data_IF_533914220641
#
_entry.id   IF_533914220641
#
_cell.length_a   1.000
_cell.length_b   1.000
_cell.length_c   1.000
_cell.angle_alpha   90.00
_cell.angle_beta   90.00
_cell.angle_gamma   90.00
#
_symmetry.space_group_name_H-M   'P 1'
#
loop_
_entity.id
_entity.type
_entity.pdbx_description
1 polymer ?
#
# COMPACT_ATOMS: atom_id res chain seq x y z
N UNK A 1 -3.90 29.34 1.68
CA UNK A 1 -3.30 28.53 2.73
C UNK A 1 -4.21 28.97 3.74
N UNK A 2 -4.88 28.01 4.49
CA UNK A 2 -5.90 27.80 5.51
C UNK A 2 -5.90 27.00 6.54
N UNK A 3 -5.81 28.48 7.77
CA UNK A 3 -5.55 27.09 9.29
C UNK A 3 -6.56 26.28 9.38
N UNK A 4 -6.41 25.11 9.91
CA UNK A 4 -7.12 24.11 10.57
C UNK A 4 -6.84 24.31 11.96
N UNK A 5 -7.07 22.84 12.27
CA UNK A 5 -7.00 22.05 13.36
C UNK A 5 -7.05 20.92 13.42
N UNK A 6 -6.08 20.13 13.34
CA UNK A 6 -5.74 18.47 13.04
C UNK A 6 -5.51 17.89 14.20
N UNK A 7 -6.14 16.76 14.91
CA UNK A 7 -5.30 15.94 15.97
C UNK A 7 -4.97 14.61 15.41
N UNK A 8 -3.21 15.16 15.09
CA UNK A 8 -2.35 14.02 14.79
C UNK A 8 -2.06 12.66 15.29
N UNK A 9 -1.79 11.95 14.66
CA UNK A 9 -2.08 10.57 15.62
C UNK A 9 -0.90 10.19 16.72
N UNK A 10 -0.20 10.96 16.70
CA UNK A 10 1.20 11.42 17.76
C UNK A 10 0.97 12.16 18.77
N UNK A 11 -0.38 12.80 19.11
CA UNK A 11 -0.45 13.86 19.83
C UNK A 11 -0.15 13.67 21.14
N UNK A 12 -0.51 12.11 21.54
CA UNK A 12 0.48 12.28 23.36
C UNK A 12 1.56 12.54 23.38
N UNK A 13 2.28 12.15 22.49
CA UNK A 13 3.84 12.36 22.54
C UNK A 13 4.54 14.00 21.94
N UNK A 14 3.54 14.45 21.20
CA UNK A 14 3.47 16.07 21.17
C UNK A 14 3.29 16.51 22.12
N UNK A 15 2.07 16.34 22.77
CA UNK A 15 1.79 17.30 24.37
C UNK A 15 2.57 16.87 25.16
N UNK A 16 3.31 15.72 25.48
CA UNK A 16 4.30 15.62 26.33
C UNK A 16 5.61 16.40 26.20
N UNK A 17 5.94 16.40 25.12
CA UNK A 17 6.99 17.26 24.43
C UNK A 17 7.16 18.81 24.80
N UNK A 18 5.60 19.16 24.77
CA UNK A 18 5.40 20.75 24.96
C UNK A 18 6.04 21.19 26.46
N UNK A 19 6.80 22.55 26.39
CA UNK A 19 7.33 23.27 27.47
C UNK A 19 5.92 23.59 28.08
N UNK A 20 4.61 24.13 27.60
CA UNK A 20 3.51 24.51 28.35
C UNK A 20 2.88 23.62 28.85
N UNK A 21 3.22 22.30 28.55
CA UNK A 21 2.05 21.26 28.84
C UNK A 21 3.00 21.07 29.69
N UNK A 22 4.20 20.52 29.89
CA UNK A 22 5.22 20.17 30.90
C UNK A 22 4.90 20.92 32.37
N UNK A 23 4.95 22.60 32.27
CA UNK A 23 4.83 23.90 33.03
C UNK A 23 4.07 23.31 33.23
N UNK A 24 2.43 23.01 33.00
CA UNK A 24 1.21 22.85 33.56
C UNK A 24 1.66 21.98 34.20
N UNK A 25 1.91 20.82 34.26
CA UNK A 25 2.14 19.69 34.91
C UNK A 25 2.88 19.58 36.41
N UNK A 26 3.71 20.04 36.04
CA UNK A 26 4.46 20.64 37.25
C UNK A 26 4.72 22.04 38.58
N UNK A 27 3.59 22.67 37.21
CA UNK A 27 3.93 24.04 38.26
C UNK A 27 2.47 24.23 38.36
N UNK A 28 1.89 25.50 39.40
CA UNK A 28 0.52 26.31 39.27
C UNK A 28 0.68 28.06 39.13
N UNK A 29 1.54 28.06 38.41
CA UNK A 29 1.87 29.45 38.56
C UNK A 29 0.91 29.98 37.66
N UNK A 30 0.50 29.38 36.34
CA UNK A 30 -0.61 29.43 35.28
C UNK A 30 -1.90 29.86 35.66
N UNK A 31 -2.23 30.78 35.26
CA UNK A 31 -4.16 31.30 35.49
C UNK A 31 -5.15 29.61 35.28
N UNK A 32 -5.41 29.49 36.34
CA UNK A 32 -6.90 28.31 36.78
C UNK A 32 -6.41 27.24 36.81
N UNK A 33 -4.89 27.06 36.88
CA UNK A 33 -4.80 25.55 37.00
C UNK A 33 -4.36 24.99 38.45
N UNK A 34 -4.76 23.71 38.71
CA UNK A 34 -5.65 23.48 40.31
C UNK A 34 -3.63 23.46 41.15
N UNK A 35 -4.17 23.45 42.38
CA UNK A 35 -2.62 23.32 43.08
C UNK A 35 -2.08 22.16 43.26
N UNK A 36 -3.45 21.04 42.96
CA UNK A 36 -3.26 19.46 43.38
C UNK A 36 -2.27 19.45 42.08
N UNK A 37 -0.97 18.66 42.02
CA UNK A 37 -0.69 17.82 40.76
C UNK A 37 -1.58 16.89 40.48
N UNK A 38 -2.32 15.84 41.31
CA UNK A 38 -2.90 14.87 40.78
C UNK A 38 -4.60 15.17 39.88
N UNK A 39 -4.97 16.49 40.47
CA UNK A 39 -6.05 17.30 39.68
C UNK A 39 -5.45 17.81 38.28
N UNK A 40 -4.34 18.34 38.35
CA UNK A 40 -3.50 18.44 36.97
C UNK A 40 -3.31 17.79 35.91
N UNK A 41 -3.17 16.25 36.73
CA UNK A 41 -2.91 15.13 35.87
C UNK A 41 -4.33 14.67 35.21
N UNK A 42 -5.53 14.24 35.97
CA UNK A 42 -6.43 14.09 35.63
C UNK A 42 -7.02 15.05 34.65
N UNK A 43 -6.83 16.36 34.88
CA UNK A 43 -7.40 17.27 33.76
C UNK A 43 -6.70 17.00 32.47
N UNK A 44 -5.57 17.17 32.55
CA UNK A 44 -4.41 16.54 31.28
C UNK A 44 -5.00 15.19 30.80
N UNK A 45 -4.95 14.22 31.52
CA UNK A 45 -5.71 12.77 30.60
C UNK A 45 -6.88 12.69 30.13
N UNK A 46 -8.07 13.73 31.25
CA UNK A 46 -9.68 13.95 30.19
C UNK A 46 -8.80 14.50 29.09
N UNK A 47 -7.89 15.57 28.98
CA UNK A 47 -8.18 16.36 27.48
C UNK A 47 -7.67 15.60 26.36
N UNK A 48 -6.66 14.46 27.14
CA UNK A 48 -5.60 13.36 26.05
C UNK A 48 -6.79 12.51 25.44
N UNK A 49 -7.52 12.05 26.47
CA UNK A 49 -8.58 11.38 26.36
C UNK A 49 -9.42 11.51 24.88
N UNK A 50 -9.72 13.36 25.28
CA UNK A 50 -10.89 13.60 23.88
C UNK A 50 -10.27 13.96 22.69
N UNK A 51 -8.60 14.12 22.78
CA UNK A 51 -8.06 13.99 21.68
C UNK A 51 -7.78 12.80 20.96
N UNK A 52 -7.49 11.55 21.68
CA UNK A 52 -7.27 10.29 21.31
C UNK A 52 -8.62 10.04 20.22
N UNK A 53 -9.93 10.12 21.19
CA UNK A 53 -11.26 9.54 20.33
C UNK A 53 -11.47 10.56 19.00
N UNK A 54 -10.70 11.60 19.10
CA UNK A 54 -10.55 12.44 17.94
C UNK A 54 -9.33 12.39 17.16
N UNK A 55 -8.57 11.68 16.36
CA UNK A 55 -7.26 11.47 15.86
C UNK A 55 -7.92 11.09 14.51
N UNK A 56 -7.34 12.18 14.02
CA UNK A 56 -7.48 12.38 12.59
C UNK A 56 -8.19 13.10 12.48
N UNK A 57 -9.26 13.98 13.21
CA UNK A 57 -10.10 14.65 12.95
C UNK A 57 -9.80 15.86 12.60
N UNK A 58 -10.48 16.93 11.68
CA UNK A 58 -10.12 18.19 11.59
C UNK A 58 -11.28 19.20 11.77
N UNK A 59 -10.48 20.23 12.50
CA UNK A 59 -11.78 21.50 12.83
C UNK A 59 -11.59 22.48 11.90
N UNK A 60 -12.06 23.24 11.35
CA UNK A 60 -12.54 24.79 10.39
C UNK A 60 -12.42 25.91 10.79
N UNK A 61 -12.03 25.38 12.49
CA UNK A 61 -12.21 27.07 13.41
C UNK A 61 -11.92 26.49 14.46
N UNK A 62 -11.66 27.38 15.68
CA UNK A 62 -10.36 27.20 17.26
C UNK A 62 -12.12 26.87 17.35
N UNK A 63 -13.20 27.70 17.70
CA UNK A 63 -14.22 27.44 18.04
C UNK A 63 -14.99 26.11 17.75
N UNK A 64 -14.91 25.51 16.59
CA UNK A 64 -15.18 24.25 16.20
C UNK A 64 -14.75 22.99 17.14
N UNK A 65 -13.50 23.38 16.87
CA UNK A 65 -11.83 22.68 17.65
C UNK A 65 -12.33 22.34 19.26
N UNK A 66 -12.28 23.53 19.82
CA UNK A 66 -12.62 23.99 21.22
C UNK A 66 -14.00 22.85 22.29
N UNK A 67 -15.08 23.58 21.28
CA UNK A 67 -16.65 22.99 21.62
C UNK A 67 -16.60 21.13 21.58
N UNK A 68 -15.92 20.73 20.37
CA UNK A 68 -15.74 19.36 20.05
C UNK A 68 -15.29 18.79 21.04
N UNK A 69 -13.77 19.42 21.19
CA UNK A 69 -12.83 18.39 21.80
C UNK A 69 -13.06 18.86 23.54
N UNK A 70 -13.42 19.45 24.16
CA UNK A 70 -13.62 20.01 25.37
C UNK A 70 -14.93 20.65 25.74
N UNK A 71 -15.84 20.60 25.19
CA UNK A 71 -17.15 21.24 25.43
C UNK A 71 -17.48 22.88 25.25
N UNK A 72 -16.52 23.63 24.69
CA UNK A 72 -16.29 24.95 24.56
C UNK A 72 -16.72 25.28 25.98
N UNK A 73 -16.85 26.53 26.40
CA UNK A 73 -16.98 27.52 27.38
C UNK A 73 -17.19 26.77 28.43
N UNK A 74 -18.58 25.46 28.30
CA UNK A 74 -18.78 25.34 29.28
C UNK A 74 -18.68 23.89 30.09
N UNK A 75 -16.95 23.62 29.32
CA UNK A 75 -15.75 22.25 29.49
C UNK A 75 -15.43 22.44 30.83
N UNK A 76 -15.17 21.22 31.31
CA UNK A 76 -14.33 20.85 32.55
C UNK A 76 -12.39 21.07 32.58
N UNK A 77 -12.06 21.38 31.21
CA UNK A 77 -10.96 21.28 31.03
C UNK A 77 -10.19 22.88 30.96
N UNK A 78 -9.40 23.24 31.65
CA UNK A 78 -8.82 24.26 32.35
C UNK A 78 -8.91 25.33 31.34
N UNK A 79 -8.62 26.47 30.77
CA UNK A 79 -8.94 27.57 29.27
C UNK A 79 -7.17 27.29 29.30
N UNK A 80 -6.42 27.66 30.34
CA UNK A 80 -4.38 27.46 30.13
C UNK A 80 -4.72 26.37 28.92
N UNK A 81 -4.79 24.97 29.77
CA UNK A 81 -4.55 23.35 28.76
C UNK A 81 -5.07 23.28 27.72
N UNK A 82 -6.59 24.14 27.39
CA UNK A 82 -7.57 23.89 25.99
C UNK A 82 -6.40 24.93 25.02
N UNK A 83 -6.11 25.89 25.56
CA UNK A 83 -5.27 27.07 24.38
C UNK A 83 -3.78 26.44 24.09
N UNK A 84 -3.14 25.61 25.14
CA UNK A 84 -1.80 24.64 24.56
C UNK A 84 -2.42 23.62 23.82
N UNK A 85 -3.03 23.04 23.99
CA UNK A 85 -3.66 22.49 22.64
C UNK A 85 -4.15 22.37 21.79
N UNK A 86 -5.18 23.33 21.90
CA UNK A 86 -4.94 23.83 20.51
C UNK A 86 -4.37 24.73 19.77
N UNK A 87 -3.29 25.10 20.43
CA UNK A 87 -2.05 25.51 19.56
C UNK A 87 -0.84 24.50 19.06
N UNK A 88 -1.02 23.00 20.21
CA UNK A 88 -0.17 22.12 19.47
C UNK A 88 -0.99 21.15 18.04
N UNK A 89 -2.34 21.49 17.93
CA UNK A 89 -2.42 20.66 17.19
C UNK A 89 -2.82 22.16 15.80
N UNK A 90 -2.50 22.70 15.67
CA UNK A 90 -3.40 24.18 14.68
C UNK A 90 -2.08 23.39 13.82
N UNK A 91 -2.57 23.73 12.20
CA UNK A 91 -1.56 23.25 11.58
C UNK A 91 -1.89 24.01 10.16
N UNK A 92 -0.91 24.71 9.41
CA UNK A 92 -1.61 25.49 8.19
C UNK A 92 -1.65 24.14 6.85
N UNK A 93 -2.42 24.30 6.17
CA UNK A 93 -3.05 23.98 4.88
C UNK A 93 -2.57 23.95 3.48
N UNK A 94 -1.98 23.29 2.36
CA UNK A 94 -2.21 24.35 1.50
C UNK A 94 -3.46 24.23 0.45
N UNK A 95 -3.91 25.18 -0.33
CA UNK A 95 -5.46 25.56 -0.49
C UNK A 95 -6.25 23.87 -1.10
N UNK A 96 -5.47 23.17 -1.72
CA UNK A 96 -6.06 21.69 -1.88
C UNK A 96 -4.93 20.50 -2.51
N UNK A 97 -5.12 19.47 -1.55
CA UNK A 97 -4.19 18.28 -2.15
C UNK A 97 -5.07 18.07 -3.70
N UNK A 98 -3.98 17.46 -4.56
CA UNK A 98 -4.42 17.15 -5.95
C UNK A 98 -5.61 16.06 -5.45
N UNK A 99 -6.52 15.90 -6.56
CA UNK A 99 -7.64 15.02 -6.82
C UNK A 99 -7.17 13.82 -7.44
N UNK A 100 -7.24 12.44 -7.63
CA UNK A 100 -7.05 11.79 -8.14
C UNK A 100 -7.50 11.92 -10.01
N UNK A 101 -6.10 11.28 -10.95
CA UNK A 101 -6.77 12.02 -12.29
C UNK A 101 -7.24 10.50 -12.82
N UNK A 102 -8.08 10.33 -13.94
CA UNK A 102 -8.86 9.25 -14.26
C UNK A 102 -7.87 8.19 -14.89
N UNK A 103 -8.30 6.60 -14.19
CA UNK A 103 -6.99 5.52 -14.89
C UNK A 103 -7.06 5.60 -16.38
N UNK A 104 -5.76 5.69 -17.31
CA UNK A 104 -5.55 4.88 -18.32
C UNK A 104 -6.64 3.54 -18.97
N UNK A 105 -6.65 3.65 -20.10
CA UNK A 105 -7.67 2.70 -20.58
C UNK A 105 -6.74 1.34 -20.81
N UNK A 106 -5.59 1.35 -20.86
CA UNK A 106 -4.61 0.00 -20.27
C UNK A 106 -5.27 -0.39 -19.18
N UNK A 107 -4.98 0.80 -18.25
CA UNK A 107 -5.13 0.02 -16.73
C UNK A 107 -6.79 -0.52 -16.31
N UNK A 108 -7.69 0.51 -17.16
CA UNK A 108 -8.85 0.19 -16.59
C UNK A 108 -9.53 -1.66 -17.56
N UNK A 109 -9.18 -1.48 -18.53
CA UNK A 109 -9.34 -2.86 -19.23
C UNK A 109 -8.60 -4.07 -18.55
N UNK A 110 -7.77 -3.70 -17.81
CA UNK A 110 -6.61 -4.77 -17.38
C UNK A 110 -7.37 -5.11 -16.14
N UNK A 111 -7.30 -4.28 -15.18
CA UNK A 111 -8.13 -4.51 -13.81
C UNK A 111 -9.42 -5.09 -13.65
N UNK A 112 -10.35 -4.90 -14.92
CA UNK A 112 -11.50 -5.63 -14.68
C UNK A 112 -12.64 -5.34 -13.95
N UNK A 113 -13.20 -6.08 -13.65
CA UNK A 113 -13.87 -6.00 -12.30
C UNK A 113 -13.01 -6.48 -11.16
N UNK A 114 -13.15 -5.17 -9.90
CA UNK A 114 -12.55 -5.23 -8.65
C UNK A 114 -13.52 -4.92 -7.28
N UNK A 115 -12.73 -5.31 -6.23
CA UNK A 115 -12.96 -4.68 -5.15
C UNK A 115 -12.37 -3.72 -4.56
N UNK A 116 -12.83 -1.94 -3.83
CA UNK A 116 -11.65 -1.66 -3.83
C UNK A 116 -12.19 -1.10 -2.22
N UNK A 117 -11.05 -0.51 -2.11
CA UNK A 117 -10.81 0.61 -0.26
C UNK A 117 -10.07 1.61 -0.41
N UNK A 118 -11.47 2.51 0.23
CA UNK A 118 -10.46 3.67 0.78
C UNK A 118 -10.10 4.12 2.08
N UNK A 119 -9.04 4.49 2.11
CA UNK A 119 -8.44 4.99 3.49
C UNK A 119 -8.17 6.24 3.64
N UNK A 120 -7.97 6.39 5.22
CA UNK A 120 -7.61 7.38 5.67
C UNK A 120 -6.04 7.79 6.10
N UNK A 121 -5.50 8.34 5.74
CA UNK A 121 -3.74 8.29 6.24
C UNK A 121 -3.58 9.28 7.24
N UNK A 122 -4.45 9.87 8.17
CA UNK A 122 -4.92 10.17 9.12
C UNK A 122 -4.44 9.74 10.36
N UNK A 123 -5.52 8.88 10.51
CA UNK A 123 -5.81 7.51 11.10
C UNK A 123 -5.54 6.26 10.57
N UNK A 124 -5.10 5.46 9.93
CA UNK A 124 -5.14 4.66 9.06
C UNK A 124 -6.30 3.53 9.03
N UNK A 125 -7.56 4.28 8.59
CA UNK A 125 -9.08 3.69 9.05
C UNK A 125 -9.14 3.44 7.69
N UNK A 126 -9.69 2.34 7.56
CA UNK A 126 -10.61 1.94 5.85
C UNK A 126 -12.19 2.86 6.36
N UNK A 127 -12.35 3.73 4.77
CA UNK A 127 -13.40 4.80 4.65
C UNK A 127 -14.18 4.27 4.19
N UNK A 128 -14.32 3.24 2.96
CA UNK A 128 -15.58 2.61 2.19
C UNK A 128 -14.63 1.71 1.07
N UNK A 129 -15.32 0.15 1.12
CA UNK A 129 -15.15 -0.52 0.58
C UNK A 129 -16.08 -0.95 -0.11
N UNK A 130 -16.14 -1.16 -1.32
CA UNK A 130 -16.69 -1.04 -2.85
C UNK A 130 -16.15 -1.93 -3.53
N UNK A 131 -17.61 -2.19 -4.74
CA UNK A 131 -16.98 -2.83 -5.84
C UNK A 131 -17.29 -2.13 -7.47
N UNK A 132 -16.85 -2.15 -7.90
CA UNK A 132 -16.62 -1.86 -9.64
C UNK A 132 -15.77 -1.85 -10.72
N UNK A 133 -15.60 -1.12 -12.10
CA UNK A 133 -14.92 -1.77 -13.17
C UNK A 133 -14.55 0.11 -13.11
N UNK A 134 -13.40 0.05 -14.13
CA UNK A 134 -12.92 1.32 -14.39
C UNK A 134 -12.38 2.41 -13.35
N UNK A 135 -12.96 3.49 -13.56
CA UNK A 135 -12.76 4.52 -12.85
C UNK A 135 -13.64 4.52 -11.39
N UNK A 136 -14.21 3.37 -11.10
CA UNK A 136 -15.33 3.41 -10.25
C UNK A 136 -14.56 3.55 -8.59
N UNK A 137 -13.01 3.36 -8.55
CA UNK A 137 -12.70 3.44 -7.41
C UNK A 137 -12.75 4.97 -6.82
N UNK A 138 -12.71 5.97 -8.17
CA UNK A 138 -12.80 7.05 -7.61
C UNK A 138 -13.74 8.06 -7.56
N UNK A 139 -15.24 7.37 -8.01
CA UNK A 139 -16.01 7.87 -7.75
C UNK A 139 -16.71 8.96 -6.48
N UNK A 140 -16.23 8.57 -5.21
CA UNK A 140 -16.44 8.87 -4.04
C UNK A 140 -15.75 10.12 -4.01
N UNK A 141 -14.65 9.99 -4.36
CA UNK A 141 -13.30 11.35 -4.12
C UNK A 141 -13.97 12.54 -5.14
N UNK A 142 -14.33 12.13 -6.13
CA UNK A 142 -14.69 13.45 -6.78
C UNK A 142 -16.61 13.76 -6.62
N UNK A 143 -17.23 12.83 -6.45
CA UNK A 143 -17.94 13.29 -6.03
C UNK A 143 -18.31 14.44 -4.39
N UNK A 144 -17.19 13.94 -3.41
CA UNK A 144 -17.01 14.32 -2.52
C UNK A 144 -16.50 15.91 -2.75
N UNK A 145 -15.86 16.02 -3.62
CA UNK A 145 -14.87 17.14 -3.89
C UNK A 145 -15.38 18.45 -5.06
N UNK A 146 -16.80 18.05 -5.76
CA UNK A 146 -17.33 18.67 -6.91
C UNK A 146 -16.22 18.22 -7.66
N UNK A 147 -16.32 17.53 -8.14
CA UNK A 147 -15.19 17.30 -9.64
C UNK A 147 -16.16 16.51 -10.40
N UNK A 148 -17.53 17.13 -10.89
CA UNK A 148 -17.99 16.32 -11.54
C UNK A 148 -17.81 16.17 -13.42
N UNK A 149 -16.83 16.86 -13.65
CA UNK A 149 -15.90 17.03 -15.05
C UNK A 149 -15.80 15.81 -15.24
N UNK A 150 -14.71 15.20 -14.26
CA UNK A 150 -13.74 13.91 -14.05
C UNK A 150 -14.86 12.87 -13.96
N UNK A 151 -16.33 13.05 -13.01
CA UNK A 151 -16.87 11.93 -13.47
C UNK A 151 -17.52 11.76 -14.71
N UNK A 152 -17.66 12.46 -15.24
CA UNK A 152 -18.22 12.79 -16.66
C UNK A 152 -16.82 12.36 -17.67
N UNK A 153 -16.06 12.90 -17.59
CA UNK A 153 -15.29 12.38 -18.88
C UNK A 153 -14.37 11.13 -18.53
N UNK A 154 -14.49 10.39 -17.42
CA UNK A 154 -14.63 9.12 -17.03
C UNK A 154 -15.41 7.69 -17.05
N UNK A 155 -16.67 8.50 -17.52
CA UNK A 155 -18.35 7.77 -17.76
C UNK A 155 -18.86 7.03 -16.72
N UNK A 156 -18.58 7.50 -15.14
CA UNK A 156 -18.76 6.72 -13.75
C UNK A 156 -20.39 8.21 -13.66
N UNK A 157 -20.90 6.88 -13.61
CA UNK A 157 -22.40 7.58 -13.07
C UNK A 157 -21.91 8.21 -11.47
N UNK A 158 -22.24 9.34 -11.35
CA UNK A 158 -22.65 9.68 -9.76
C UNK A 158 -23.00 8.68 -8.85
N UNK A 159 -22.39 8.78 -7.25
CA UNK A 159 -22.99 7.81 -6.33
C UNK A 159 -24.31 8.81 -6.10
N UNK A 160 -25.50 7.33 -6.17
CA UNK A 160 -26.63 7.36 -5.48
C UNK A 160 -26.64 8.19 -4.10
N UNK A 161 -27.47 9.13 -3.80
CA UNK A 161 -27.31 9.19 -2.27
C UNK A 161 -28.04 8.36 -1.22
N UNK A 162 -27.39 7.37 -0.75
CA UNK A 162 -27.59 6.82 0.25
C UNK A 162 -27.10 7.36 1.82
N UNK A 163 -27.31 6.62 2.98
CA UNK A 163 -27.08 6.73 4.34
C UNK A 163 -25.37 6.49 4.49
N UNK A 164 -25.14 5.18 3.76
CA UNK A 164 -23.79 4.85 4.13
C UNK A 164 -22.92 5.80 2.58
N UNK A 165 -23.33 5.85 1.69
CA UNK A 165 -22.56 7.17 0.61
C UNK A 165 -22.60 8.33 1.06
N UNK A 166 -23.70 8.84 1.51
CA UNK A 166 -23.16 10.37 2.34
C UNK A 166 -22.38 10.54 3.66
N UNK A 167 -22.23 9.65 3.97
CA UNK A 167 -21.59 9.44 5.70
C UNK A 167 -20.05 9.24 4.68
N UNK A 168 -20.13 8.37 3.59
CA UNK A 168 -18.57 8.35 3.08
C UNK A 168 -17.65 9.72 2.23
N UNK A 169 -18.70 9.85 1.67
CA UNK A 169 -18.90 11.64 1.54
C UNK A 169 -18.47 12.83 2.16
N UNK A 170 -19.36 12.34 3.31
CA UNK A 170 -18.47 13.95 4.65
C UNK A 170 -16.87 13.61 5.24
N UNK A 171 -16.74 12.17 5.21
CA UNK A 171 -15.69 11.46 5.71
C UNK A 171 -14.50 11.89 4.92
N UNK A 172 -14.36 11.76 2.93
CA UNK A 172 -13.48 12.07 2.16
C UNK A 172 -13.28 13.57 2.25
N UNK A 173 -14.24 14.19 2.42
CA UNK A 173 -14.26 16.14 2.32
C UNK A 173 -13.49 16.15 3.78
N UNK A 174 -13.68 15.20 4.89
CA UNK A 174 -12.68 15.64 5.76
C UNK A 174 -12.06 15.10 5.69
N UNK A 175 -11.08 14.61 5.01
CA UNK A 175 -9.85 14.28 4.38
C UNK A 175 -9.30 15.29 4.31
N UNK A 176 -9.74 15.68 2.99
CA UNK A 176 -9.10 16.62 2.12
C UNK A 176 -9.00 17.93 2.29
N UNK A 177 -9.79 18.54 3.53
CA UNK A 177 -10.34 19.25 4.23
C UNK A 177 -8.81 19.73 5.47
N UNK A 178 -8.30 18.49 5.55
CA UNK A 178 -7.25 18.36 6.48
C UNK A 178 -5.83 18.87 5.76
N UNK A 179 -5.67 18.90 4.54
CA UNK A 179 -4.41 19.07 3.75
C UNK A 179 -3.91 17.41 3.28
N UNK A 180 -4.72 16.38 3.35
CA UNK A 180 -4.17 15.15 3.09
C UNK A 180 -5.31 14.58 2.26
N UNK A 181 -4.82 13.78 1.51
CA UNK A 181 -5.46 12.68 -0.10
C UNK A 181 -5.99 11.66 0.68
N UNK A 182 -7.38 11.48 0.12
CA UNK A 182 -7.82 9.62 0.40
C UNK A 182 -6.69 8.92 -0.40
N UNK A 183 -6.25 8.03 0.38
CA UNK A 183 -5.52 6.84 -0.27
C UNK A 183 -6.46 5.73 -1.06
N UNK A 184 -6.11 5.45 -2.43
CA UNK A 184 -7.15 4.54 -3.12
C UNK A 184 -6.14 2.98 -3.13
N UNK A 185 -6.61 1.86 -2.53
CA UNK A 185 -6.32 0.01 -2.44
C UNK A 185 -7.36 -0.43 -3.49
N UNK A 186 -6.50 -1.21 -4.30
CA UNK A 186 -7.78 -2.36 -4.73
C UNK A 186 -6.98 -3.82 -3.89
N UNK A 187 -8.31 -4.23 -3.45
CA UNK A 187 -8.37 -5.13 -2.23
C UNK A 187 -8.17 -6.91 -2.97
N UNK A 188 -8.88 -6.78 -4.32
CA UNK A 188 -9.13 -8.03 -5.66
C UNK A 188 -9.33 -7.56 -6.93
N UNK A 189 -9.07 -7.81 -7.48
CA UNK A 189 -8.83 -7.42 -9.04
C UNK A 189 -9.20 -8.56 -9.79
N UNK A 190 -9.48 -8.66 -11.32
CA UNK A 190 -9.18 -9.66 -12.24
C UNK A 190 -10.56 -10.12 -11.35
N UNK A 191 -11.49 -9.61 -10.70
CA UNK A 191 -12.77 -10.95 -10.78
C UNK A 191 -13.58 -11.60 -11.81
N UNK A 192 -13.47 -12.62 -12.13
CA UNK A 192 -13.47 -13.44 -13.14
C UNK A 192 -15.57 -13.75 -12.67
N UNK A 193 -16.17 -14.25 -13.33
CA UNK A 193 -17.18 -14.99 -13.14
C UNK A 193 -17.08 -16.25 -12.26
N UNK A 194 -17.33 -16.54 -11.27
CA UNK A 194 -17.21 -17.67 -10.59
C UNK A 194 -17.48 -18.93 -11.15
N UNK A 195 -16.74 -19.77 -11.53
CA UNK A 195 -16.29 -21.48 -11.75
C UNK A 195 -17.63 -22.36 -10.94
N UNK A 196 -17.67 -21.67 -9.97
CA UNK A 196 -18.42 -22.65 -8.68
C UNK A 196 -18.68 -21.94 -7.54
N UNK A 197 -19.49 -22.62 -6.45
CA UNK A 197 -18.86 -22.20 -5.22
C UNK A 197 -18.24 -21.85 -4.57
N UNK A 198 -17.04 -22.72 -4.62
CA UNK A 198 -15.60 -23.07 -3.74
C UNK A 198 -14.69 -21.92 -4.31
N UNK A 199 -15.09 -21.50 -5.71
CA UNK A 199 -14.09 -20.44 -6.44
C UNK A 199 -14.38 -19.11 -5.98
N UNK A 200 -16.13 -18.90 -5.50
CA UNK A 200 -16.24 -17.51 -5.02
C UNK A 200 -16.31 -17.73 -3.76
N UNK A 201 -15.82 -18.78 -3.20
CA UNK A 201 -15.88 -18.63 -1.55
C UNK A 201 -14.14 -18.19 -1.67
N UNK A 202 -13.27 -19.05 -2.07
CA UNK A 202 -11.89 -18.80 -1.90
C UNK A 202 -11.60 -17.20 -2.84
N UNK A 203 -12.40 -16.42 -3.48
CA UNK A 203 -11.91 -14.84 -3.68
C UNK A 203 -12.66 -14.08 -2.92
N UNK A 204 -13.76 -14.65 -2.10
CA UNK A 204 -13.95 -13.71 -1.46
C UNK A 204 -13.12 -14.16 0.36
N UNK A 205 -12.91 -15.32 0.23
CA UNK A 205 -11.86 -15.08 1.60
C UNK A 205 -10.65 -14.37 1.22
N UNK A 206 -10.01 -14.43 -0.06
CA UNK A 206 -9.03 -13.68 -0.44
C UNK A 206 -9.08 -12.30 -0.48
N UNK A 207 -9.96 -11.38 -0.48
CA UNK A 207 -10.84 -9.92 -0.22
C UNK A 207 -10.75 -9.72 0.94
N UNK A 208 -11.24 -10.55 1.81
CA UNK A 208 -11.67 -10.47 3.27
C UNK A 208 -10.09 -10.21 3.69
N UNK A 209 -9.61 -10.95 3.94
CA UNK A 209 -7.79 -11.24 4.24
C UNK A 209 -7.12 -9.77 3.54
N UNK A 210 -7.15 -9.69 2.62
CA UNK A 210 -6.63 -8.57 1.66
C UNK A 210 -6.92 -7.20 2.59
N UNK A 211 -8.31 -7.07 2.95
CA UNK A 211 -9.28 -6.04 3.26
C UNK A 211 -8.33 -5.84 5.16
N UNK A 212 -8.28 -6.80 5.61
CA UNK A 212 -8.27 -7.33 7.20
C UNK A 212 -6.20 -6.75 7.42
N UNK A 213 -6.16 -7.10 6.31
CA UNK A 213 -4.46 -6.57 6.01
C UNK A 213 -3.96 -5.36 6.14
N UNK A 214 -5.09 -4.42 5.79
CA UNK A 214 -4.84 -3.01 5.57
C UNK A 214 -4.92 -2.53 7.30
N UNK A 215 -5.58 -3.24 7.86
CA UNK A 215 -5.92 -2.57 9.19
C UNK A 215 -4.83 -3.62 10.34
N UNK A 216 -4.32 -3.61 9.52
CA UNK A 216 -3.12 -4.86 10.40
C UNK A 216 -1.44 -3.79 10.86
N UNK A 217 -1.01 -3.40 12.00
CA UNK A 217 -0.23 -2.91 12.26
C UNK A 217 1.11 -3.59 11.55
N UNK A 218 1.91 -2.98 10.77
CA UNK A 218 3.30 -3.46 10.20
C UNK A 218 4.54 -3.30 11.11
N UNK A 219 4.16 -3.35 12.47
CA UNK A 219 5.02 -3.24 13.27
C UNK A 219 5.05 -4.09 14.12
N UNK A 220 5.50 -5.43 13.96
CA UNK A 220 5.24 -7.04 14.53
C UNK A 220 4.95 -7.76 13.45
N UNK A 221 4.73 -9.08 14.40
CA UNK A 221 3.65 -10.17 13.32
C UNK A 221 2.56 -9.79 13.45
N UNK A 222 2.00 -10.65 12.38
CA UNK A 222 0.82 -10.06 11.65
C UNK A 222 -0.27 -11.30 12.68
N UNK A 223 -1.30 -10.79 13.22
CA UNK A 223 -2.11 -11.27 14.18
C UNK A 223 -3.03 -12.52 12.66
N UNK A 224 -2.83 -11.85 11.99
CA UNK A 224 -4.31 -12.29 10.61
C UNK A 224 -3.07 -13.64 10.34
N UNK A 225 -3.44 -14.43 10.84
CA UNK A 225 -2.35 -16.07 10.86
C UNK A 225 -2.17 -16.14 8.78
N UNK A 226 -2.98 -15.36 8.12
CA UNK A 226 -3.25 -15.91 6.69
C UNK A 226 -2.56 -15.04 5.93
N UNK A 227 -1.93 -13.72 6.54
CA UNK A 227 -0.43 -13.26 6.35
C UNK A 227 0.83 -13.87 7.06
N UNK A 228 0.91 -14.38 7.45
CA UNK A 228 2.06 -15.46 8.00
C UNK A 228 2.98 -15.93 6.90
N UNK A 229 3.97 -15.69 6.83
CA UNK A 229 5.33 -15.80 5.68
C UNK A 229 4.45 -14.76 4.32
N UNK A 230 4.09 -13.56 4.52
CA UNK A 230 4.12 -12.40 4.01
C UNK A 230 5.38 -11.82 4.21
N UNK A 231 6.25 -12.09 4.32
CA UNK A 231 7.48 -11.33 4.32
C UNK A 231 7.24 -10.04 2.97
N UNK A 232 7.82 -8.54 3.45
CA UNK A 232 7.55 -7.85 2.17
C UNK A 232 8.12 -7.93 0.76
N UNK A 233 8.31 -9.23 0.40
CA UNK A 233 8.66 -9.47 -0.50
C UNK A 233 7.79 -10.26 -1.45
N UNK A 234 6.81 -10.81 -0.39
CA UNK A 234 5.63 -11.97 -0.94
C UNK A 234 4.56 -11.09 -0.85
N UNK A 235 4.44 -9.79 -1.21
CA UNK A 235 3.06 -8.85 -0.98
C UNK A 235 2.03 -9.29 -2.31
N UNK A 236 2.35 -9.58 -3.45
CA UNK A 236 1.52 -9.68 -4.46
C UNK A 236 0.34 -10.24 -4.90
N UNK A 237 0.16 -11.28 -3.65
CA UNK A 237 -1.19 -12.22 -3.99
C UNK A 237 -2.11 -12.06 -3.00
N UNK A 238 -1.71 -11.07 -1.92
CA UNK A 238 -2.46 -11.20 -0.31
C UNK A 238 -2.79 -9.70 0.11
N UNK A 239 -2.25 -8.63 -0.08
CA UNK A 239 -2.60 -7.31 0.42
C UNK A 239 -3.01 -6.70 -0.77
N UNK A 240 -4.04 -5.69 0.10
CA UNK A 240 -4.50 -4.89 -0.82
C UNK A 240 -3.39 -3.93 -1.55
N UNK A 241 -3.30 -3.42 -2.80
CA UNK A 241 -2.79 -3.07 -3.37
C UNK A 241 -2.80 -1.21 -3.79
N UNK A 242 -1.80 -0.26 -3.82
CA UNK A 242 -2.19 1.28 -4.14
C UNK A 242 -2.82 1.44 -5.39
N UNK A 243 -3.43 1.73 -5.67
CA UNK A 243 -3.81 2.10 -7.17
C UNK A 243 -2.97 2.30 -7.97
N UNK A 244 -1.74 3.43 -7.28
CA UNK A 244 -0.73 4.26 -8.10
C UNK A 244 0.45 2.93 -8.01
N UNK A 245 0.06 1.63 -7.85
CA UNK A 245 1.03 0.61 -8.39
C UNK A 245 0.48 -0.18 -9.60
N UNK A 246 -0.70 -0.50 -9.07
CA UNK A 246 -1.63 -0.82 -10.19
C UNK A 246 -1.47 -0.07 -11.78
N UNK A 247 -1.14 1.22 -11.44
CA UNK A 247 -1.33 2.05 -12.46
C UNK A 247 -0.11 1.84 -13.57
N UNK A 248 1.20 2.11 -13.02
CA UNK A 248 2.25 2.33 -12.53
C UNK A 248 2.97 0.03 -13.57
N UNK A 249 2.15 -0.79 -13.27
CA UNK A 249 2.03 -1.94 -13.70
C UNK A 249 1.65 -2.33 -14.98
N UNK A 250 0.58 -1.83 -15.17
CA UNK A 250 -0.34 -1.80 -15.85
C UNK A 250 -0.51 -0.91 -16.78
N UNK A 251 0.02 0.50 -17.41
CA UNK A 251 0.92 0.97 -18.16
C UNK A 251 1.97 0.52 -18.35
N UNK A 252 2.66 -0.52 -17.87
CA UNK A 252 3.80 -0.54 -18.69
C UNK A 252 3.48 -1.25 -19.84
N UNK A 253 4.29 -1.29 -21.32
CA UNK A 253 3.70 -2.22 -22.40
C UNK A 253 4.84 -3.80 -21.90
N UNK A 254 3.47 -4.24 -22.50
CA UNK A 254 3.72 -5.79 -22.00
C UNK A 254 5.01 -6.07 -22.94
N UNK A 255 5.57 -7.06 -22.25
CA UNK A 255 6.99 -7.91 -22.99
C UNK A 255 6.81 -8.33 -23.97
N UNK A 256 7.54 -8.00 -25.14
CA UNK A 256 7.89 -9.01 -26.40
C UNK A 256 8.02 -10.62 -25.67
N UNK A 257 7.75 -11.66 -27.01
CA UNK A 257 7.97 -12.96 -26.82
C UNK A 257 8.98 -12.82 -25.47
N UNK A 258 9.26 -13.73 -24.84
CA UNK A 258 9.92 -14.38 -23.69
C UNK A 258 11.36 -14.83 -24.81
N UNK A 259 12.42 -14.59 -24.68
CA UNK A 259 13.29 -15.95 -25.03
C UNK A 259 13.10 -17.13 -24.60
N UNK A 260 13.75 -18.59 -25.26
CA UNK A 260 13.27 -19.57 -24.79
C UNK A 260 15.03 -20.57 -25.46
N UNK A 261 15.59 -20.60 -24.62
CA UNK A 261 16.26 -20.62 -23.10
C UNK A 261 16.22 -19.56 -22.47
N UNK A 262 15.21 -18.47 -21.34
CA UNK A 262 15.82 -17.74 -20.75
C UNK A 262 15.19 -18.22 -18.77
N UNK A 263 15.63 -17.47 -18.11
CA UNK A 263 15.12 -17.56 -16.54
C UNK A 263 14.94 -15.97 -16.54
N UNK A 264 13.41 -16.18 -15.32
CA UNK A 264 13.36 -14.65 -14.97
C UNK A 264 13.76 -15.11 -13.30
N UNK A 265 14.41 -13.58 -12.67
CA UNK A 265 14.66 -13.79 -11.14
C UNK A 265 13.66 -12.81 -10.55
N UNK A 266 12.73 -13.23 -9.86
CA UNK A 266 11.85 -11.96 -9.36
C UNK A 266 12.67 -11.51 -8.12
N UNK A 267 12.64 -10.38 -8.03
CA UNK A 267 13.29 -9.61 -6.97
C UNK A 267 12.69 -8.62 -6.58
N UNK A 268 11.99 -8.55 -4.83
CA UNK A 268 10.86 -7.27 -4.94
C UNK A 268 12.00 -5.88 -4.16
N UNK A 269 12.87 -6.23 -4.04
CA UNK A 269 14.16 -5.14 -3.75
C UNK A 269 14.39 -4.26 -4.65
N UNK A 270 14.54 -4.78 -6.35
CA UNK A 270 14.35 -4.16 -7.46
C UNK A 270 13.38 -3.08 -7.89
N UNK A 271 12.14 -2.74 -7.08
CA UNK A 271 10.96 -2.09 -7.12
C UNK A 271 11.45 -0.28 -7.17
N UNK A 272 12.58 -0.33 -6.29
CA UNK A 272 13.02 1.62 -6.36
C UNK A 272 14.99 1.51 -6.84
N UNK A 273 15.19 0.18 -6.73
CA UNK A 273 17.00 0.12 -7.45
C UNK A 273 17.21 0.75 -8.55
N UNK A 274 18.43 1.50 -8.48
CA UNK A 274 18.99 1.84 -9.35
C UNK A 274 19.68 0.88 -10.36
N UNK A 275 20.22 0.69 -11.69
CA UNK A 275 20.99 -0.13 -12.16
C UNK A 275 21.85 -0.89 -11.94
N UNK A 276 22.28 -0.33 -11.39
CA UNK A 276 23.97 -0.49 -10.29
C UNK A 276 23.39 -1.74 -9.01
N UNK A 277 22.21 -1.02 -8.11
CA UNK A 277 21.73 -1.67 -7.20
C UNK A 277 21.12 -3.16 -7.56
N UNK A 278 20.28 -3.30 -8.97
CA UNK A 278 19.65 -3.96 -9.21
C UNK A 278 20.21 -5.19 -10.00
N UNK A 279 21.58 -4.73 -10.34
CA UNK A 279 22.89 -5.55 -10.35
C UNK A 279 23.39 -5.97 -9.02
N UNK A 280 23.57 -5.82 -8.29
CA UNK A 280 23.76 -6.40 -6.69
C UNK A 280 23.14 -7.03 -6.72
N UNK A 281 21.83 -6.87 -6.76
CA UNK A 281 20.56 -7.95 -6.18
C UNK A 281 20.91 -9.19 -7.18
N UNK A 282 20.51 -8.96 -8.58
CA UNK A 282 20.78 -10.03 -9.12
C UNK A 282 22.21 -10.96 -8.80
N UNK A 283 23.16 -10.58 -8.93
CA UNK A 283 24.20 -11.44 -8.27
C UNK A 283 24.21 -12.15 -7.20
N UNK A 284 23.07 -12.06 -6.51
CA UNK A 284 22.99 -12.93 -5.26
C UNK A 284 22.85 -14.62 -5.74
N UNK A 285 22.96 -15.68 -4.34
CA UNK A 285 22.94 -17.10 -5.05
C UNK A 285 21.11 -17.39 -5.45
N UNK A 286 21.40 -18.32 -6.47
CA UNK A 286 20.02 -18.80 -6.89
C UNK A 286 20.05 -20.29 -6.85
N UNK A 287 19.24 -21.11 -6.61
CA UNK A 287 18.87 -22.40 -7.25
C UNK A 287 19.06 -22.76 -8.93
N UNK A 288 20.28 -22.91 -9.50
CA UNK A 288 20.25 -22.61 -10.60
C UNK A 288 20.67 -24.09 -10.80
N UNK A 289 19.51 -24.93 -11.38
CA UNK A 289 20.30 -26.31 -11.73
C UNK A 289 20.79 -26.76 -13.22
N UNK A 290 21.54 -27.72 -13.32
CA UNK A 290 22.76 -28.22 -14.07
C UNK A 290 21.93 -27.77 -15.27
N UNK A 291 20.49 -27.95 -15.74
CA UNK A 291 19.78 -27.69 -16.74
C UNK A 291 20.53 -26.02 -17.59
N UNK A 292 19.86 -25.15 -16.44
CA UNK A 292 20.28 -24.15 -16.81
C UNK A 292 21.89 -23.53 -16.69
N UNK A 293 22.56 -24.42 -15.82
CA UNK A 293 23.99 -23.93 -15.82
C UNK A 293 24.94 -24.22 -17.41
N UNK A 294 24.46 -25.20 -17.93
CA UNK A 294 24.36 -25.83 -19.00
C UNK A 294 24.33 -24.89 -20.66
N UNK A 295 23.10 -24.06 -20.11
CA UNK A 295 23.36 -23.19 -21.38
C UNK A 295 23.97 -21.85 -21.86
N UNK A 296 25.06 -22.01 -22.56
CA UNK A 296 25.65 -20.72 -22.86
C UNK A 296 25.15 -19.93 -23.22
N UNK A 297 25.50 -18.55 -22.79
CA UNK A 297 24.77 -17.00 -23.27
C UNK A 297 23.34 -17.17 -22.42
N UNK A 298 22.89 -17.74 -21.34
CA UNK A 298 21.35 -17.76 -20.68
C UNK A 298 21.14 -16.16 -20.45
N UNK A 299 20.18 -15.94 -21.33
CA UNK A 299 19.31 -14.76 -21.12
C UNK A 299 18.85 -14.73 -19.62
N UNK A 300 18.40 -13.43 -18.51
CA UNK A 300 18.60 -13.37 -17.65
C UNK A 300 17.67 -12.48 -17.43
N UNK A 301 16.42 -12.01 -17.03
CA UNK A 301 15.62 -11.00 -16.82
C UNK A 301 15.45 -10.98 -15.05
N UNK A 302 15.43 -9.57 -14.59
CA UNK A 302 15.34 -9.24 -13.52
C UNK A 302 13.92 -8.56 -13.35
N UNK A 303 13.16 -9.05 -12.44
CA UNK A 303 11.71 -8.65 -12.16
C UNK A 303 11.39 -8.18 -11.46
N UNK A 304 10.76 -6.75 -11.09
CA UNK A 304 9.86 -6.51 -9.87
C UNK A 304 8.49 -5.67 -9.95
N UNK A 305 8.00 -6.16 -9.43
CA UNK A 305 6.35 -5.74 -9.49
C UNK A 305 5.86 -6.21 -11.08
N UNK A 306 6.34 -7.21 -11.42
CA UNK A 306 5.89 -7.99 -12.73
C UNK A 306 6.46 -6.96 -13.94
N UNK A 307 7.65 -6.03 -13.80
CA UNK A 307 8.41 -4.88 -14.41
C UNK A 307 9.58 -5.30 -14.75
N UNK A 308 10.28 -5.73 -15.88
CA UNK A 308 11.68 -5.96 -16.08
C UNK A 308 12.38 -4.88 -15.59
N UNK A 309 13.10 -4.93 -14.44
CA UNK A 309 14.26 -3.85 -13.89
C UNK A 309 15.64 -4.07 -14.47
N UNK A 310 16.24 -4.91 -15.64
CA UNK A 310 17.67 -5.58 -16.06
C UNK A 310 17.45 -6.77 -16.45
N UNK A 311 18.32 -6.58 -17.73
CA UNK A 311 18.43 -7.79 -18.24
C UNK A 311 20.18 -7.94 -18.83
N UNK A 312 19.99 -9.15 -18.61
CA UNK A 312 21.60 -10.27 -18.59
C UNK A 312 21.91 -11.04 -19.30
N UNK A 313 23.28 -11.34 -19.25
CA UNK A 313 23.70 -12.77 -19.68
C UNK A 313 24.39 -13.30 -19.29
N UNK A 314 24.30 -14.46 -19.06
CA UNK A 314 25.31 -15.75 -18.37
C UNK A 314 25.56 -16.47 -19.23
N UNK A 315 27.12 -16.40 -18.82
CA UNK A 315 28.22 -16.47 -19.70
C UNK A 315 28.85 -17.29 -18.55
N UNK A 316 28.66 -17.35 -17.21
CA UNK A 316 29.52 -18.75 -16.44
C UNK A 316 28.35 -18.49 -15.12
N UNK A 317 28.98 -19.72 -14.31
CA UNK A 317 28.73 -19.59 -13.08
C UNK A 317 29.41 -20.04 -11.66
N UNK A 318 29.75 -19.51 -10.35
CA UNK A 318 30.37 -19.77 -9.34
C UNK A 318 29.55 -20.41 -8.32
N UNK A 319 29.83 -21.70 -7.63
CA UNK A 319 29.11 -22.12 -6.53
C UNK A 319 28.95 -20.93 -5.27
N UNK A 320 27.79 -20.65 -4.93
CA UNK A 320 28.03 -20.29 -3.44
C UNK A 320 28.21 -21.48 -2.30
N UNK A 321 28.39 -21.09 -1.31
CA UNK A 321 28.90 -21.47 0.04
C UNK A 321 27.82 -22.11 0.45
N UNK A 322 27.83 -23.58 0.47
CA UNK A 322 26.57 -24.69 1.21
C UNK A 322 26.15 -24.18 2.19
N UNK A 323 24.67 -23.72 2.77
CA UNK A 323 24.71 -23.22 4.13
C UNK A 323 23.30 -24.00 4.24
N UNK A 324 23.39 -24.24 6.11
CA UNK A 324 21.99 -25.08 6.54
C UNK A 324 20.78 -24.57 6.53
N UNK A 325 20.81 -23.21 6.01
CA UNK A 325 19.53 -22.49 5.72
C UNK A 325 19.35 -22.70 4.57
N UNK A 326 19.80 -23.50 3.23
CA UNK A 326 19.55 -23.57 2.61
C UNK A 326 18.70 -25.00 2.18
N UNK A 327 18.75 -25.62 3.47
CA UNK A 327 18.31 -27.12 3.37
C UNK A 327 19.00 -28.26 2.89
N UNK A 328 20.80 -27.52 2.42
CA UNK A 328 21.79 -28.51 2.32
C UNK A 328 21.97 -28.19 0.43
N UNK A 329 21.32 -27.27 0.00
CA UNK A 329 20.96 -26.59 -1.91
C UNK A 329 22.55 -25.96 -2.08
N UNK A 330 23.36 -26.72 -3.14
CA UNK A 330 24.30 -25.38 -3.23
C UNK A 330 23.55 -24.76 -4.00
N UNK A 331 23.59 -23.15 -3.88
CA UNK A 331 22.91 -22.46 -5.09
C UNK A 331 24.33 -21.69 -5.70
N UNK A 332 24.17 -20.75 -6.94
CA UNK A 332 24.99 -20.73 -7.59
C UNK A 332 24.54 -18.95 -7.72
N UNK A 333 25.78 -18.24 -8.15
CA UNK A 333 25.55 -17.06 -8.78
C UNK A 333 26.06 -17.17 -10.32
N UNK A 334 25.32 -16.43 -10.94
CA UNK A 334 25.38 -16.27 -12.78
C UNK A 334 26.94 -15.26 -12.23
N UNK A 335 27.64 -15.62 -13.48
CA UNK A 335 29.19 -14.53 -13.80
C UNK A 335 28.74 -14.09 -15.56
N UNK A 336 28.07 -12.86 -15.48
CA UNK A 336 27.85 -12.78 -16.59
C UNK A 336 27.39 -10.74 -16.34
N UNK A 337 27.34 -9.98 -18.17
CA UNK A 337 27.17 -8.17 -18.14
C UNK A 337 25.76 -8.25 -17.97
N UNK A 338 25.42 -7.01 -18.42
CA UNK A 338 24.14 -6.46 -19.11
C UNK A 338 24.44 -6.90 -20.55
N UNK A 339 22.99 -7.09 -20.89
CA UNK A 339 22.95 -7.58 -22.20
C UNK A 339 22.25 -6.16 -23.18
N UNK A 340 22.92 -4.81 -23.57
CA UNK A 340 22.27 -3.95 -24.41
C UNK A 340 20.94 -4.23 -25.28
N UNK A 341 20.92 -5.49 -25.93
CA UNK A 341 19.98 -6.09 -27.05
C UNK A 341 19.06 -6.46 -26.31
N UNK A 342 18.73 -7.10 -24.81
CA UNK A 342 18.01 -7.65 -24.04
C UNK A 342 17.08 -6.47 -23.38
N UNK A 343 17.99 -5.53 -22.90
CA UNK A 343 17.41 -4.44 -22.06
C UNK A 343 16.13 -3.48 -23.03
N UNK A 344 17.29 -3.23 -24.34
CA UNK A 344 16.57 -2.35 -24.98
C UNK A 344 14.92 -2.88 -25.16
N UNK A 345 15.04 -4.08 -25.31
CA UNK A 345 13.65 -5.20 -25.86
C UNK A 345 12.45 -5.28 -24.18
N UNK A 346 13.12 -5.41 -23.57
CA UNK A 346 12.57 -5.95 -21.92
C UNK A 346 12.33 -4.88 -20.95
N UNK A 347 13.50 -4.08 -20.80
CA UNK A 347 13.14 -3.29 -19.58
C UNK A 347 12.16 -1.99 -19.65
N UNK A 348 11.65 -1.99 -18.61
CA UNK A 348 10.44 -1.41 -18.15
C UNK A 348 8.82 -1.86 -18.98
N UNK A 349 9.32 -3.21 -19.58
CA UNK A 349 8.13 -3.78 -20.15
C UNK A 349 7.57 -4.78 -18.81
N UNK A 350 6.10 -5.68 -19.22
CA UNK A 350 5.70 -6.12 -18.29
C UNK A 350 5.68 -7.31 -18.40
N UNK A 351 6.35 -8.78 -17.52
CA UNK A 351 6.31 -10.21 -17.61
C UNK A 351 5.40 -10.30 -16.19
N UNK A 352 4.46 -11.30 -16.49
CA UNK A 352 3.74 -11.82 -15.63
C UNK A 352 3.91 -13.65 -15.43
N UNK A 353 3.55 -14.15 -14.57
CA UNK A 353 3.82 -15.77 -14.42
C UNK A 353 3.08 -16.30 -15.39
N UNK A 354 2.37 -16.13 -15.88
CA UNK A 354 1.67 -16.73 -16.89
C UNK A 354 1.86 -17.01 -18.00
N UNK A 355 3.09 -16.12 -18.55
CA UNK A 355 3.81 -16.19 -19.34
C UNK A 355 5.46 -17.03 -19.59
N UNK A 356 5.35 -17.70 -18.51
CA UNK A 356 6.18 -18.46 -17.98
C UNK A 356 5.37 -19.89 -18.03
N UNK A 357 3.82 -19.84 -18.05
CA UNK A 357 3.27 -20.73 -17.59
C UNK A 357 2.85 -21.57 -15.90
N UNK A 358 3.36 -20.24 -15.48
CA UNK A 358 3.27 -20.71 -13.86
C UNK A 358 1.93 -19.57 -13.13
N UNK A 359 1.12 -20.19 -12.56
CA UNK A 359 -0.01 -19.56 -11.88
C UNK A 359 0.30 -18.44 -10.56
N UNK A 360 1.34 -18.42 -10.03
CA UNK A 360 2.25 -17.47 -9.52
C UNK A 360 3.59 -18.00 -9.59
N UNK A 361 4.91 -16.33 -9.19
CA UNK A 361 6.08 -16.60 -8.65
C UNK A 361 7.04 -17.38 -7.88
N UNK A 362 7.50 -18.48 -8.13
CA UNK A 362 8.13 -19.32 -7.27
C UNK A 362 8.97 -18.15 -5.82
N UNK A 363 8.36 -18.94 -4.55
CA UNK A 363 8.79 -17.85 -3.36
C UNK A 363 10.29 -17.45 -3.10
N UNK A 364 11.19 -18.11 -3.74
CA UNK A 364 12.49 -17.75 -3.76
C UNK A 364 13.11 -17.27 -5.28
N UNK A 365 11.80 -16.68 -5.92
CA UNK A 365 12.31 -15.93 -6.86
C UNK A 365 12.66 -16.07 -8.49
N UNK A 366 13.44 -17.92 -7.98
CA UNK A 366 14.28 -18.42 -9.75
C UNK A 366 12.79 -18.67 -10.46
N UNK A 367 12.83 -18.17 -11.41
CA UNK A 367 11.57 -19.09 -12.49
C UNK A 367 12.23 -19.08 -13.46
N UNK A 368 13.04 -20.29 -14.54
CA UNK A 368 13.50 -20.96 -15.50
C UNK A 368 12.60 -21.35 -16.89
N UNK A 369 12.83 -20.71 -18.22
CA UNK A 369 11.98 -20.63 -19.25
C UNK A 369 13.20 -22.15 -20.13
N UNK A 370 13.12 -23.05 -19.31
CA UNK A 370 14.32 -23.42 -20.67
C UNK A 370 13.70 -24.45 -22.02
N UNK A 371 12.35 -24.78 -22.12
CA UNK A 371 11.78 -25.29 -23.31
C UNK A 371 10.77 -24.48 -23.58
N UNK A 372 10.38 -24.67 -25.16
CA UNK A 372 9.44 -24.45 -25.73
C UNK A 372 7.75 -25.11 -24.93
N UNK A 373 7.70 -26.03 -24.79
CA UNK A 373 6.96 -27.25 -24.05
C UNK A 373 6.52 -26.46 -23.11
N UNK A 374 4.92 -25.80 -22.90
CA UNK A 374 4.62 -25.51 -21.85
C UNK A 374 3.83 -26.56 -20.79
N UNK A 375 4.42 -27.12 -19.61
CA UNK A 375 4.45 -27.73 -18.62
C UNK A 375 2.65 -28.66 -18.74
N UNK A 376 2.33 -29.65 -19.20
CA UNK A 376 1.46 -30.43 -19.14
C UNK A 376 0.91 -30.28 -17.75
N UNK A 377 0.05 -29.88 -17.31
CA UNK A 377 -0.59 -30.20 -15.62
C UNK A 377 -0.65 -31.83 -15.28
N UNK A 378 -0.16 -32.03 -14.94
CA UNK A 378 0.35 -33.28 -14.28
C UNK A 378 -0.84 -33.68 -13.66
N UNK A 379 -1.93 -34.82 -14.31
CA UNK A 379 -3.01 -35.41 -13.63
C UNK A 379 -2.53 -35.63 -12.33
N UNK A 380 -2.83 -35.06 -10.82
CA UNK A 380 -2.82 -36.09 -9.77
C UNK A 380 -3.12 -37.15 -9.79
N UNK A 381 -2.31 -38.33 -9.11
CA UNK A 381 -2.88 -39.86 -9.27
C UNK A 381 -3.76 -39.50 -7.89
N UNK A 382 -4.92 -39.99 -8.34
CA UNK A 382 -6.44 -40.22 -7.43
C UNK A 382 -6.49 -40.82 -5.94
N UNK A 383 -6.57 -40.87 -5.50
CA UNK A 383 -6.64 -41.57 -4.00
C UNK A 383 -7.27 -43.15 -4.13
#
# INVERSE_FOLDING_TARGET
MRTVWTVPPNIAQTLLESPEIQMFLTSNELPETADDPRQRLAEFTHALGALSRNIGRTFGSVDAANRELFGGSAGTVPVALRLTVLRAIVTEVDDRTPTPDPLPDTVVDQLGAYVYALFDPRDRTVLHIGSGRGNRIFALTWAALGETHKLTAAGVSAPQSTPEIDAALRRVRGVYDSGYAVEHFVVADHLLPAADGDHAAGATAQAVVAALGLLESHRGEFVLTNLAGTTGDSEADRVARPIAELVRQYSAKAAPELPTPCVVLRITEAKSASPEQVRDLADRPWPAGTAARRVDGLPILVVADNIVRGAYRATGWEAASRTEENGGTILYRFLGESDPELEKMFVDTRVTPDRLGLKRWPSHGWAPRLTKAMPRPTPRPRP
#
